data_IF_105896713604
#
_entry.id   IF_105896713604
#
_cell.length_a   1.000
_cell.length_b   1.000
_cell.length_c   1.000
_cell.angle_alpha   90.00
_cell.angle_beta   90.00
_cell.angle_gamma   90.00
#
_symmetry.space_group_name_H-M   'P 1'
#
loop_
_entity.id
_entity.type
_entity.pdbx_description
1 polymer ?
#
# COMPACT_ATOMS: atom_id res chain seq x y z
N UNK A 1 4.97 -11.44 -9.73
CA UNK A 1 4.76 -10.08 -9.47
C UNK A 1 4.75 -9.40 -8.10
N UNK A 2 5.10 -9.66 -6.86
CA UNK A 2 4.38 -8.85 -5.46
C UNK A 2 3.67 -7.68 -5.61
N UNK A 3 2.32 -7.56 -5.23
CA UNK A 3 1.77 -6.25 -4.82
C UNK A 3 1.62 -6.05 -3.67
N UNK A 4 1.93 -4.49 -3.40
CA UNK A 4 1.46 -4.09 -2.17
C UNK A 4 0.23 -4.95 -1.15
N UNK A 5 -0.73 -5.12 -2.17
CA UNK A 5 -1.99 -5.55 -1.36
C UNK A 5 -2.11 -6.78 -1.26
N UNK A 6 -1.17 -7.75 -1.87
CA UNK A 6 -0.56 -9.07 -1.42
C UNK A 6 0.33 -9.19 0.45
N UNK A 7 1.44 -8.32 0.24
CA UNK A 7 2.32 -8.34 1.17
C UNK A 7 1.21 -7.57 2.46
N UNK A 8 0.45 -6.18 2.27
CA UNK A 8 -0.28 -5.92 3.17
C UNK A 8 -1.81 -7.35 3.56
N UNK A 9 -1.66 -7.90 2.80
CA UNK A 9 -2.85 -8.91 3.38
C UNK A 9 -2.07 -9.75 4.21
N UNK A 10 -1.29 -10.28 4.25
CA UNK A 10 0.23 -11.14 4.34
C UNK A 10 0.21 -10.62 5.86
N UNK A 11 0.62 -9.48 5.89
CA UNK A 11 1.01 -8.69 7.17
C UNK A 11 -0.34 -8.71 8.11
N UNK A 12 -1.13 -8.15 7.70
CA UNK A 12 -2.61 -7.49 8.31
C UNK A 12 -4.16 -8.15 8.06
N UNK A 13 -3.68 -9.70 7.49
CA UNK A 13 -4.95 -9.91 6.98
C UNK A 13 -6.28 -9.36 6.45
N UNK A 14 -5.88 -8.55 5.95
CA UNK A 14 -7.03 -6.85 5.16
C UNK A 14 -6.48 -7.51 3.39
N UNK A 15 -7.80 -6.89 3.02
CA UNK A 15 -7.64 -6.48 1.84
C UNK A 15 -7.80 -5.46 1.25
N UNK A 16 -7.13 -5.05 0.94
CA UNK A 16 -6.77 -3.52 -0.11
C UNK A 16 -7.48 -4.07 -1.37
N UNK A 17 -9.21 -3.22 -1.76
CA UNK A 17 -9.48 -3.25 -2.84
C UNK A 17 -9.24 -1.99 -3.90
N UNK A 18 -8.67 -2.29 -4.93
CA UNK A 18 -8.46 -1.01 -5.77
C UNK A 18 -9.22 -1.15 -7.00
N UNK A 19 -10.18 -0.65 -6.80
CA UNK A 19 -11.26 -0.25 -8.21
C UNK A 19 -10.87 0.63 -9.30
N UNK A 20 -9.72 1.09 -8.91
CA UNK A 20 -9.19 2.74 -10.31
C UNK A 20 -7.89 2.51 -10.64
N UNK A 21 -6.97 1.27 -10.84
CA UNK A 21 -5.94 0.57 -11.23
C UNK A 21 -5.70 1.16 -13.13
N UNK A 22 -6.83 1.12 -13.62
CA UNK A 22 -6.77 1.81 -15.05
C UNK A 22 -7.59 3.16 -15.13
N UNK A 23 -6.92 3.86 -14.60
CA UNK A 23 -6.66 5.68 -14.84
C UNK A 23 -5.92 6.31 -15.60
N UNK A 24 -6.29 7.25 -16.09
CA UNK A 24 -5.43 7.97 -16.93
C UNK A 24 -4.23 9.06 -16.01
N UNK A 25 -3.00 8.10 -15.87
CA UNK A 25 -2.09 8.64 -14.81
C UNK A 25 -1.41 10.16 -15.31
N UNK A 26 -1.46 10.20 -16.65
CA UNK A 26 -0.42 10.94 -17.64
C UNK A 26 -1.41 12.30 -17.93
N UNK A 27 -2.28 12.41 -16.77
CA UNK A 27 -3.62 13.94 -17.03
C UNK A 27 -2.56 14.47 -16.33
N UNK A 28 -2.86 15.93 -16.61
CA UNK A 28 -2.19 17.10 -16.05
C UNK A 28 -2.87 17.45 -14.88
N UNK A 29 -3.92 16.92 -14.00
CA UNK A 29 -4.34 17.00 -13.18
C UNK A 29 -5.27 15.63 -12.62
N UNK A 30 -4.38 15.32 -11.66
CA UNK A 30 -5.06 13.91 -11.04
C UNK A 30 -6.32 13.99 -10.12
N UNK A 31 -7.46 13.46 -10.51
CA UNK A 31 -9.15 13.11 -9.93
C UNK A 31 -8.55 13.06 -8.39
N UNK A 32 -9.62 13.58 -7.73
CA UNK A 32 -9.45 13.28 -6.02
C UNK A 32 -9.38 11.63 -5.89
N UNK A 33 -9.89 10.66 -6.75
CA UNK A 33 -9.94 9.66 -6.64
C UNK A 33 -8.44 8.44 -6.85
N UNK A 34 -7.80 9.45 -7.80
CA UNK A 34 -6.30 9.36 -7.75
C UNK A 34 -5.35 9.59 -7.18
N UNK A 35 -5.70 10.97 -6.69
CA UNK A 35 -4.78 11.49 -5.58
C UNK A 35 -5.29 10.52 -4.00
N UNK A 36 -6.29 10.10 -3.65
CA UNK A 36 -6.62 9.09 -2.43
C UNK A 36 -5.80 7.40 -2.78
N UNK A 37 -6.10 7.26 -4.35
CA UNK A 37 -5.24 6.34 -4.49
C UNK A 37 -3.60 6.18 -3.92
N UNK A 38 -2.63 7.28 -4.85
CA UNK A 38 -1.56 7.06 -4.09
C UNK A 38 -1.42 7.45 -3.06
N UNK A 39 -2.35 8.54 -2.02
CA UNK A 39 -1.93 8.65 -0.57
C UNK A 39 -2.23 7.11 -0.18
N UNK A 40 -3.30 6.28 -0.19
CA UNK A 40 -3.28 5.14 0.35
C UNK A 40 -2.29 3.78 -0.42
N UNK A 41 -1.64 4.36 -1.11
CA UNK A 41 -0.30 2.83 -1.27
C UNK A 41 0.60 4.12 -0.52
N UNK A 42 1.38 4.73 -0.26
CA UNK A 42 2.33 5.85 0.11
C UNK A 42 1.87 5.07 1.94
N UNK A 43 0.84 5.52 1.96
CA UNK A 43 0.58 4.67 3.95
C UNK A 43 0.29 3.55 4.11
N UNK A 44 -0.15 2.60 3.12
CA UNK A 44 0.55 1.27 3.17
C UNK A 44 1.76 0.60 3.12
N UNK A 45 2.17 1.32 2.44
CA UNK A 45 3.94 1.26 2.22
C UNK A 45 4.51 1.15 3.50
N UNK A 46 4.33 2.71 3.95
CA UNK A 46 4.72 2.94 5.45
C UNK A 46 4.17 2.08 7.07
N UNK A 47 3.17 1.68 6.41
CA UNK A 47 2.89 0.52 7.51
C UNK A 47 3.18 -1.14 7.49
N UNK A 48 4.03 -1.25 6.31
CA UNK A 48 4.35 -2.56 6.01
C UNK A 48 5.91 -2.35 6.49
N UNK A 49 6.48 -0.88 6.54
CA UNK A 49 8.20 -1.03 6.82
C UNK A 49 7.82 -1.20 8.07
N UNK A 50 6.91 -0.28 8.77
CA UNK A 50 7.16 -0.29 10.80
C UNK A 50 7.03 -1.66 10.95
N UNK A 51 6.15 -2.58 10.34
CA UNK A 51 5.58 -3.69 10.37
C UNK A 51 6.78 -4.63 10.69
N UNK A 52 7.27 -4.62 9.40
CA UNK A 52 8.49 -5.57 9.09
C UNK A 52 10.00 -5.15 9.92
N UNK A 53 10.08 -3.72 10.54
CA UNK A 53 11.09 -3.51 11.30
C UNK A 53 10.49 -3.45 12.73
N UNK A 54 9.27 -3.74 13.41
CA UNK A 54 9.04 -4.04 14.60
C UNK A 54 9.17 -5.03 14.89
N UNK A 55 8.86 -6.35 13.45
CA UNK A 55 9.10 -8.63 13.41
C UNK A 55 10.68 -8.51 13.28
N UNK A 56 11.46 -7.90 12.69
CA UNK A 56 12.87 -7.76 12.90
C UNK A 56 14.11 -7.72 14.10
N UNK A 57 12.92 -6.69 14.66
CA UNK A 57 13.69 -6.24 16.37
C UNK A 57 13.02 -7.38 17.27
N UNK A 58 11.57 -7.62 17.43
CA UNK A 58 11.19 -8.84 18.22
C UNK A 58 11.81 -10.25 17.76
N UNK A 59 12.39 -10.44 16.48
CA UNK A 59 13.33 -11.64 16.63
C UNK A 59 14.57 -11.96 16.74
N UNK A 60 15.23 -10.47 16.85
CA UNK A 60 16.59 -10.55 17.28
C UNK A 60 16.58 -10.22 19.31
N UNK A 61 15.91 -10.46 19.26
CA UNK A 61 16.01 -10.17 20.98
C UNK A 61 15.58 -11.57 21.55
#
# INVERSE_FOLDING_TARGET
RYRLQRIYGILFEKRISKGQRLSNWEADTLSDAQKMYAALDAWACLRIFNELKYRAKVKGG
#
